data_IF_391222546641
#
_entry.id   IF_391222546641
#
_cell.length_a   1.000
_cell.length_b   1.000
_cell.length_c   1.000
_cell.angle_alpha   90.00
_cell.angle_beta   90.00
_cell.angle_gamma   90.00
#
_symmetry.space_group_name_H-M   'P 1'
#
loop_
_entity.id
_entity.type
_entity.pdbx_description
1 polymer ?
#
# COMPACT_ATOMS: atom_id res chain seq x y z
N UNK A 1 26.04 -9.01 -0.99
CA UNK A 1 27.21 -9.26 -0.92
C UNK A 1 26.61 -10.83 -0.03
N UNK A 2 26.91 -10.38 0.71
CA UNK A 2 26.42 -11.78 1.91
C UNK A 2 25.98 -13.06 1.47
N UNK A 3 24.60 -12.66 0.44
CA UNK A 3 24.54 -14.00 -0.17
C UNK A 3 25.07 -14.62 -1.01
N UNK A 4 25.95 -13.46 -2.21
CA UNK A 4 26.73 -14.08 -3.27
C UNK A 4 28.06 -15.28 -2.73
N UNK A 5 28.29 -14.73 -1.95
CA UNK A 5 29.68 -14.97 -0.95
C UNK A 5 29.28 -16.50 -0.55
N UNK A 6 27.82 -16.61 -0.19
CA UNK A 6 27.54 -18.13 0.46
C UNK A 6 27.53 -18.70 -1.20
N UNK A 7 27.03 -18.55 -2.00
CA UNK A 7 26.94 -19.39 -2.86
C UNK A 7 27.95 -19.78 -3.77
N UNK A 8 29.43 -19.04 -3.57
CA UNK A 8 30.29 -18.84 -4.44
C UNK A 8 31.05 -20.26 -2.81
N UNK A 9 31.04 -20.19 -1.71
CA UNK A 9 31.28 -20.93 -1.00
C UNK A 9 30.91 -22.14 -1.17
N UNK A 10 29.66 -22.31 -0.99
CA UNK A 10 29.22 -23.27 -1.88
C UNK A 10 29.38 -24.90 -2.81
N UNK A 11 29.62 -23.87 -3.94
CA UNK A 11 30.14 -24.37 -5.02
C UNK A 11 31.97 -24.91 -5.07
N UNK A 12 32.22 -24.01 -3.87
CA UNK A 12 33.88 -24.10 -3.54
C UNK A 12 33.63 -25.36 -3.02
N UNK A 13 32.70 -25.53 -1.73
CA UNK A 13 32.77 -26.67 -1.02
C UNK A 13 31.98 -28.13 -1.88
N UNK A 14 31.41 -27.90 -3.00
CA UNK A 14 30.93 -28.96 -3.54
C UNK A 14 31.99 -29.65 -4.37
N UNK A 15 32.52 -28.99 -5.08
CA UNK A 15 34.29 -29.23 -5.55
C UNK A 15 35.01 -29.67 -4.93
N UNK A 16 35.51 -29.35 -3.46
CA UNK A 16 36.21 -30.11 -2.50
C UNK A 16 35.44 -31.43 -2.53
N UNK A 17 34.40 -31.34 -2.09
CA UNK A 17 33.41 -32.60 -2.16
C UNK A 17 33.71 -34.10 -3.05
N UNK A 18 33.27 -32.96 -3.98
CA UNK A 18 34.08 -34.50 -5.33
C UNK A 18 35.48 -34.96 -5.53
N UNK A 19 36.26 -33.82 -5.14
CA UNK A 19 38.13 -34.46 -5.84
C UNK A 19 37.87 -34.96 -4.18
N UNK A 20 37.55 -34.56 -2.79
CA UNK A 20 37.34 -35.66 -1.57
C UNK A 20 37.40 -36.91 -1.47
N UNK A 21 36.18 -37.17 -1.89
CA UNK A 21 35.57 -38.41 -2.60
C UNK A 21 35.99 -39.65 -3.35
N UNK A 22 36.78 -38.82 -4.11
CA UNK A 22 37.48 -39.65 -5.47
C UNK A 22 38.49 -39.75 -4.72
N UNK A 23 39.30 -38.79 -3.78
CA UNK A 23 40.34 -39.31 -3.28
C UNK A 23 40.53 -40.66 -2.18
N UNK A 24 39.13 -41.04 -1.81
CA UNK A 24 38.85 -41.16 -0.88
C UNK A 24 38.74 -42.88 -1.00
N UNK A 25 37.76 -43.04 -2.34
CA UNK A 25 37.56 -44.22 -2.72
C UNK A 25 38.62 -44.87 -3.74
N UNK A 26 39.43 -43.69 -4.58
CA UNK A 26 40.55 -44.70 -5.39
C UNK A 26 42.27 -44.01 -4.80
N UNK A 27 42.18 -43.04 -4.38
CA UNK A 27 43.59 -42.60 -3.86
C UNK A 27 43.90 -43.01 -2.51
N UNK A 28 43.37 -43.37 -1.72
CA UNK A 28 43.97 -43.66 -0.56
C UNK A 28 45.15 -44.71 -0.28
N UNK A 29 44.90 -45.71 -1.24
CA UNK A 29 46.07 -46.81 -1.36
C UNK A 29 47.19 -47.06 -2.77
N UNK A 30 46.98 -45.68 -3.43
CA UNK A 30 47.64 -45.68 -4.77
C UNK A 30 48.54 -44.36 -4.91
N UNK A 31 49.59 -44.60 -5.57
CA UNK A 31 50.75 -43.30 -5.79
C UNK A 31 50.11 -42.95 -6.57
N UNK A 32 50.09 -41.21 -6.59
CA UNK A 32 49.91 -40.49 -7.27
C UNK A 32 49.85 -40.54 -8.78
N UNK A 33 49.64 -40.78 -10.06
CA UNK A 33 50.35 -40.77 -11.19
C UNK A 33 50.74 -39.81 -11.42
N UNK A 34 52.11 -39.89 -12.18
CA UNK A 34 53.14 -39.39 -13.04
C UNK A 34 52.61 -39.03 -14.39
N UNK A 35 51.79 -39.82 -14.75
CA UNK A 35 51.56 -39.95 -16.40
C UNK A 35 50.43 -38.66 -16.61
N UNK A 36 50.80 -37.80 -17.55
CA UNK A 36 49.66 -36.59 -17.56
C UNK A 36 48.23 -37.47 -17.99
N UNK A 37 48.01 -38.17 -19.01
CA UNK A 37 47.15 -39.32 -19.63
C UNK A 37 46.38 -39.72 -18.02
N UNK A 38 46.33 -39.87 -17.08
CA UNK A 38 45.12 -40.30 -16.26
C UNK A 38 45.07 -38.84 -15.48
N UNK A 39 45.42 -37.61 -15.53
CA UNK A 39 45.16 -36.39 -14.87
C UNK A 39 44.28 -36.07 -15.81
N UNK A 40 44.32 -36.59 -17.07
CA UNK A 40 43.65 -35.54 -18.20
C UNK A 40 42.03 -36.35 -17.79
N UNK A 41 42.09 -37.80 -17.94
CA UNK A 41 41.21 -38.50 -17.66
C UNK A 41 40.01 -38.27 -16.86
N UNK A 42 40.94 -37.91 -15.68
CA UNK A 42 40.11 -37.20 -14.46
C UNK A 42 39.62 -36.18 -14.20
N UNK A 43 40.41 -35.08 -15.07
CA UNK A 43 39.49 -33.91 -15.01
C UNK A 43 38.29 -33.97 -16.12
N UNK A 44 38.52 -34.99 -16.91
CA UNK A 44 36.98 -34.48 -17.91
C UNK A 44 36.39 -35.34 -16.79
N UNK A 45 36.56 -36.28 -16.00
CA UNK A 45 34.96 -36.60 -15.51
C UNK A 45 34.99 -36.27 -14.24
N UNK A 46 35.60 -35.45 -13.49
CA UNK A 46 35.49 -34.34 -12.44
C UNK A 46 34.69 -33.40 -13.05
N UNK A 47 35.06 -32.89 -14.11
CA UNK A 47 34.52 -31.55 -14.86
C UNK A 47 33.06 -32.19 -15.25
N UNK A 48 32.91 -32.92 -16.01
CA UNK A 48 31.68 -33.81 -16.46
C UNK A 48 30.82 -33.79 -15.03
N UNK A 49 30.94 -34.09 -14.01
CA UNK A 49 29.89 -34.39 -12.82
C UNK A 49 29.73 -32.79 -11.93
N UNK A 50 30.97 -32.67 -11.87
CA UNK A 50 30.86 -31.29 -11.46
C UNK A 50 30.08 -30.07 -12.08
N UNK A 51 30.26 -29.69 -13.66
CA UNK A 51 29.46 -29.38 -14.40
C UNK A 51 28.08 -29.56 -14.23
N UNK A 52 27.77 -31.00 -14.35
CA UNK A 52 26.25 -31.37 -14.52
C UNK A 52 25.20 -30.73 -13.30
N UNK A 53 26.06 -30.97 -11.75
CA UNK A 53 26.17 -30.62 -10.71
C UNK A 53 25.23 -29.05 -10.32
N UNK A 54 26.23 -28.38 -10.91
CA UNK A 54 26.29 -27.11 -10.81
C UNK A 54 25.28 -26.71 -11.90
N UNK A 55 25.26 -26.91 -13.24
CA UNK A 55 24.10 -26.68 -14.21
C UNK A 55 22.96 -26.86 -13.35
N UNK A 56 23.05 -28.31 -12.83
CA UNK A 56 21.16 -28.32 -12.13
C UNK A 56 21.03 -27.36 -10.85
N UNK A 57 21.58 -27.13 -10.28
CA UNK A 57 21.87 -26.02 -9.25
C UNK A 57 21.54 -24.81 -9.68
N UNK A 58 22.10 -24.34 -10.53
CA UNK A 58 22.02 -22.73 -11.45
C UNK A 58 20.58 -22.65 -11.67
N UNK A 59 19.86 -24.06 -12.25
CA UNK A 59 18.23 -24.12 -12.71
C UNK A 59 17.76 -23.81 -11.18
N UNK A 60 17.72 -24.62 -10.19
CA UNK A 60 17.10 -24.42 -9.03
C UNK A 60 17.19 -23.00 -8.20
N UNK A 61 18.42 -22.49 -8.43
CA UNK A 61 18.40 -21.31 -7.81
C UNK A 61 17.94 -20.18 -8.66
N UNK A 62 17.94 -20.54 -10.35
CA UNK A 62 16.93 -19.72 -11.18
C UNK A 62 15.51 -19.48 -10.88
N UNK A 63 15.01 -20.88 -10.80
CA UNK A 63 13.52 -20.90 -9.97
C UNK A 63 13.17 -20.33 -8.89
N UNK A 64 14.10 -20.73 -7.78
CA UNK A 64 14.26 -19.79 -6.68
C UNK A 64 14.16 -18.51 -6.78
N UNK A 65 14.90 -17.81 -7.82
CA UNK A 65 15.24 -16.44 -7.97
C UNK A 65 13.69 -15.79 -8.70
N UNK A 66 13.19 -16.61 -9.28
CA UNK A 66 12.07 -16.10 -9.92
C UNK A 66 10.61 -16.51 -9.25
N UNK A 67 11.02 -17.10 -8.00
CA UNK A 67 9.83 -17.64 -7.07
C UNK A 67 10.01 -15.90 -6.54
N UNK A 68 11.28 -15.39 -5.84
CA UNK A 68 11.12 -14.48 -5.04
C UNK A 68 10.83 -13.37 -5.78
N UNK A 69 11.04 -12.99 -6.91
CA UNK A 69 10.70 -11.93 -8.14
C UNK A 69 9.02 -11.63 -7.92
N UNK A 70 8.61 -12.70 -8.04
CA UNK A 70 7.24 -12.70 -8.32
C UNK A 70 6.56 -12.33 -6.73
N UNK A 71 6.66 -12.96 -5.65
CA UNK A 71 6.24 -12.61 -4.38
C UNK A 71 6.91 -11.09 -3.94
N UNK A 72 7.62 -10.27 -4.64
CA UNK A 72 8.27 -8.85 -4.64
C UNK A 72 7.70 -8.12 -5.46
N UNK A 73 7.11 -8.52 -6.60
CA UNK A 73 6.26 -7.53 -7.22
C UNK A 73 4.83 -7.99 -7.02
N UNK A 74 4.28 -8.77 -5.88
CA UNK A 74 3.16 -8.78 -5.66
C UNK A 74 3.17 -7.86 -4.34
N UNK A 75 3.59 -7.93 -3.52
CA UNK A 75 4.63 -7.03 -2.17
C UNK A 75 4.22 -5.72 -2.74
N UNK A 76 4.95 -5.27 -4.07
CA UNK A 76 5.06 -3.93 -4.62
C UNK A 76 3.70 -3.21 -5.04
N UNK A 77 3.17 -4.36 -5.94
CA UNK A 77 1.76 -4.08 -6.24
C UNK A 77 0.59 -3.48 -4.99
N UNK A 78 0.75 -4.47 -3.99
CA UNK A 78 0.14 -4.08 -3.13
C UNK A 78 0.38 -2.65 -2.42
N UNK A 79 1.41 -2.71 -1.97
CA UNK A 79 1.91 -1.24 -1.46
C UNK A 79 2.03 -0.16 -2.48
N UNK A 80 1.96 -0.38 -3.94
CA UNK A 80 1.48 0.75 -4.52
C UNK A 80 -0.19 1.12 -4.45
N UNK A 81 -0.93 0.04 -4.66
CA UNK A 81 -2.44 0.13 -4.30
C UNK A 81 -2.43 0.88 -2.93
N UNK A 82 -2.05 0.53 -1.95
CA UNK A 82 -2.03 1.11 -0.57
C UNK A 82 -1.61 2.64 -0.85
N UNK A 83 -0.85 2.63 -1.09
CA UNK A 83 -0.46 4.28 -1.56
C UNK A 83 -1.63 5.52 -2.46
N UNK A 84 -1.96 4.81 -3.43
CA UNK A 84 -2.74 5.59 -4.19
C UNK A 84 -3.94 5.72 -3.40
N UNK A 85 -4.52 4.52 -3.01
CA UNK A 85 -6.18 5.00 -1.97
C UNK A 85 -6.10 6.08 -0.90
N UNK A 86 -4.62 5.62 -0.06
CA UNK A 86 -4.36 7.15 0.96
C UNK A 86 -4.29 8.32 -0.19
N UNK A 87 -3.52 8.17 -0.98
CA UNK A 87 -2.96 9.85 -2.09
C UNK A 87 -5.03 10.48 -2.04
N UNK A 88 -5.83 9.17 -2.91
CA UNK A 88 -7.20 9.35 -2.90
C UNK A 88 -7.85 10.41 -2.06
N UNK A 89 -7.92 9.26 -0.35
CA UNK A 89 -8.39 10.16 0.89
C UNK A 89 -7.93 11.44 1.42
N UNK A 90 -6.74 11.40 1.01
CA UNK A 90 -5.57 12.69 1.58
C UNK A 90 -6.06 13.64 0.82
N UNK A 91 -6.15 13.59 -0.60
CA UNK A 91 -6.53 14.95 -1.80
C UNK A 91 -8.09 15.09 -1.36
N UNK A 92 -9.06 14.52 -1.31
CA UNK A 92 -10.49 14.56 -0.80
C UNK A 92 -10.53 15.12 0.73
N UNK A 93 -9.61 14.50 1.44
CA UNK A 93 -9.36 15.72 2.89
C UNK A 93 -9.11 16.97 2.87
N UNK A 94 -8.27 17.05 1.53
CA UNK A 94 -7.52 18.18 1.68
C UNK A 94 -8.54 19.54 0.91
N UNK A 95 -9.08 18.81 0.22
CA UNK A 95 -10.41 19.27 -0.31
C UNK A 95 -11.10 20.18 0.19
N UNK A 96 -11.42 19.03 1.57
CA UNK A 96 -12.64 19.75 2.06
C UNK A 96 -11.99 20.64 3.07
N UNK A 97 -10.81 20.40 3.49
CA UNK A 97 -9.92 21.44 4.51
C UNK A 97 -9.73 22.81 3.17
N UNK A 98 -9.51 23.19 2.51
CA UNK A 98 -9.58 24.09 1.88
C UNK A 98 -11.06 24.60 1.86
N UNK A 99 -11.93 23.86 1.25
CA UNK A 99 -13.37 24.63 1.32
C UNK A 99 -14.11 25.01 2.91
N UNK A 100 -13.35 24.39 4.10
CA UNK A 100 -14.03 25.17 5.15
C UNK A 100 -13.29 26.56 5.34
N UNK A 101 -11.48 26.56 5.10
CA UNK A 101 -10.81 27.28 4.82
C UNK A 101 -11.71 28.78 4.43
N UNK A 102 -12.93 29.09 3.37
CA UNK A 102 -13.72 29.74 2.36
C UNK A 102 -14.12 30.69 3.72
N UNK A 103 -13.84 31.71 3.20
CA UNK A 103 -14.54 32.80 3.73
C UNK A 103 -15.80 33.42 3.76
N UNK A 104 -17.02 33.15 4.57
CA UNK A 104 -18.11 33.74 4.48
C UNK A 104 -18.37 35.01 5.25
N UNK A 105 -18.96 35.83 4.52
CA UNK A 105 -19.55 37.13 4.98
C UNK A 105 -20.19 37.31 6.76
N UNK A 106 -20.03 37.74 7.58
CA UNK A 106 -20.99 38.46 8.56
C UNK A 106 -21.64 39.68 8.55
N UNK A 107 -23.52 39.75 8.25
CA UNK A 107 -23.94 40.47 7.99
C UNK A 107 -23.80 41.70 9.44
N UNK A 108 -23.80 40.92 10.30
CA UNK A 108 -24.21 41.63 11.56
C UNK A 108 -23.03 42.95 11.90
N UNK A 109 -22.10 42.47 11.08
CA UNK A 109 -20.65 43.49 11.39
C UNK A 109 -20.06 44.11 9.62
N UNK A 110 -20.23 44.65 9.61
CA UNK A 110 -19.93 45.42 8.23
C UNK A 110 -18.69 45.28 7.70
N UNK A 111 -18.38 44.21 7.03
CA UNK A 111 -16.56 44.02 6.57
C UNK A 111 -15.90 42.62 7.27
N UNK A 112 -17.09 42.45 7.98
CA UNK A 112 -16.32 41.70 8.89
C UNK A 112 -16.56 39.78 8.39
N UNK A 113 -15.62 38.97 8.19
CA UNK A 113 -15.54 37.61 7.53
C UNK A 113 -15.38 36.48 8.60
N UNK A 114 -15.93 35.30 8.38
CA UNK A 114 -15.27 34.51 9.46
C UNK A 114 -14.58 32.82 8.21
N UNK A 115 -14.70 32.34 8.76
CA UNK A 115 -14.25 30.59 8.08
C UNK A 115 -15.53 30.11 7.96
N UNK A 116 -15.44 29.51 6.76
CA UNK A 116 -16.91 28.32 6.90
C UNK A 116 -16.60 27.22 7.90
N UNK A 117 -15.67 26.98 8.05
CA UNK A 117 -14.92 25.73 9.17
C UNK A 117 -15.45 26.03 10.42
N UNK A 118 -15.77 27.49 10.84
CA UNK A 118 -16.25 28.12 12.40
C UNK A 118 -17.52 27.69 12.54
N UNK A 119 -18.31 27.76 11.57
CA UNK A 119 -19.83 27.24 11.65
C UNK A 119 -19.41 25.95 11.76
N UNK A 120 -18.83 25.42 10.75
CA UNK A 120 -19.24 23.37 10.97
C UNK A 120 -18.52 23.15 12.05
N UNK A 121 -17.80 23.37 12.67
CA UNK A 121 -17.10 23.08 13.86
C UNK A 121 -18.19 23.40 15.17
N UNK A 122 -19.34 24.79 15.21
CA UNK A 122 -19.82 24.99 16.20
C UNK A 122 -19.01 26.27 17.14
N UNK A 123 -17.99 26.72 16.28
CA UNK A 123 -17.35 27.98 17.28
C UNK A 123 -18.27 29.07 17.17
N UNK A 124 -19.23 29.42 15.74
CA UNK A 124 -20.39 29.98 15.35
C UNK A 124 -21.46 29.43 15.11
N UNK A 125 -22.88 30.29 15.28
CA UNK A 125 -24.05 29.72 14.65
C UNK A 125 -24.61 30.07 13.19
N UNK A 126 -24.97 29.37 12.31
CA UNK A 126 -25.45 29.48 11.10
C UNK A 126 -26.47 31.06 10.81
N UNK A 127 -26.74 31.49 12.11
CA UNK A 127 -27.82 32.49 11.68
C UNK A 127 -27.01 33.77 11.59
N UNK A 128 -25.59 33.95 11.88
CA UNK A 128 -24.88 34.84 12.05
C UNK A 128 -24.16 35.01 10.86
N UNK A 129 -24.38 34.31 9.80
CA UNK A 129 -23.52 34.19 7.84
C UNK A 129 -24.64 34.63 7.88
N UNK A 130 -24.16 35.15 6.35
CA UNK A 130 -24.97 34.95 5.53
C UNK A 130 -25.51 33.82 4.83
N UNK A 131 -27.02 33.68 4.51
CA UNK A 131 -28.14 32.69 4.76
C UNK A 131 -27.93 32.38 3.07
N UNK A 132 -27.68 32.62 2.04
CA UNK A 132 -27.29 32.48 1.05
C UNK A 132 -26.15 31.91 0.67
N UNK A 133 -24.83 32.51 1.05
CA UNK A 133 -23.63 31.94 1.09
C UNK A 133 -23.59 30.37 2.10
N UNK A 134 -24.14 30.55 2.66
CA UNK A 134 -23.97 29.36 3.72
C UNK A 134 -24.97 28.48 3.05
N UNK A 135 -25.89 28.79 2.52
CA UNK A 135 -26.62 27.42 1.78
C UNK A 135 -25.77 26.60 0.52
N UNK A 136 -25.33 27.78 -0.39
CA UNK A 136 -24.11 27.27 -0.63
C UNK A 136 -23.27 26.10 -0.70
N UNK A 137 -22.07 27.03 0.42
CA UNK A 137 -21.27 26.55 1.20
C UNK A 137 -21.54 24.79 1.75
N UNK A 138 -22.71 24.65 2.45
CA UNK A 138 -23.51 23.50 2.94
C UNK A 138 -23.29 22.66 1.75
N UNK A 139 -24.07 23.03 0.38
CA UNK A 139 -24.37 22.34 -0.86
C UNK A 139 -23.01 21.59 -1.05
N UNK A 140 -21.76 22.53 -1.34
CA UNK A 140 -20.76 21.66 -2.05
C UNK A 140 -20.09 20.98 -0.87
N UNK A 141 -20.30 21.16 0.25
CA UNK A 141 -19.41 20.44 1.43
C UNK A 141 -20.37 18.78 1.26
N UNK A 142 -21.68 19.10 1.04
CA UNK A 142 -22.49 17.29 0.70
C UNK A 142 -21.75 17.00 -0.37
N UNK A 143 -21.40 17.54 -0.75
CA UNK A 143 -20.74 16.68 -2.23
C UNK A 143 -19.03 16.21 -2.55
N UNK A 144 -18.75 16.71 -1.46
CA UNK A 144 -16.87 16.93 -1.00
C UNK A 144 -17.41 15.75 0.15
N UNK A 145 -18.19 15.68 1.03
CA UNK A 145 -18.05 14.78 2.10
C UNK A 145 -18.37 13.39 1.28
N UNK A 146 -19.50 13.25 0.61
CA UNK A 146 -19.68 11.91 -0.03
C UNK A 146 -18.56 11.43 -0.90
N UNK A 147 -17.33 12.02 -1.45
CA UNK A 147 -16.37 11.65 -2.26
C UNK A 147 -15.27 11.23 -1.24
N UNK A 148 -15.39 11.90 -0.51
CA UNK A 148 -14.50 11.70 1.00
C UNK A 148 -15.06 10.37 1.67
N UNK A 149 -16.10 9.80 2.09
CA UNK A 149 -16.87 8.65 2.32
C UNK A 149 -16.28 7.98 1.10
N UNK A 150 -16.99 7.85 0.13
CA UNK A 150 -16.71 7.04 -1.11
C UNK A 150 -15.24 6.00 -0.84
N UNK A 151 -13.95 7.61 -0.70
CA UNK A 151 -12.75 7.38 -1.09
C UNK A 151 -12.23 6.67 -0.20
N UNK A 152 -12.77 6.83 1.29
CA UNK A 152 -12.22 6.19 2.72
C UNK A 152 -13.15 4.58 2.50
N UNK A 153 -14.28 4.71 2.11
CA UNK A 153 -14.62 2.81 1.75
C UNK A 153 -13.79 2.49 1.03
N UNK A 154 -13.30 2.61 -0.48
CA UNK A 154 -12.49 2.18 -1.27
C UNK A 154 -11.31 1.92 -0.26
N UNK A 155 -10.74 2.76 0.50
CA UNK A 155 -9.34 1.95 1.28
C UNK A 155 -9.60 1.03 2.25
N UNK A 156 -10.61 1.36 3.03
CA UNK A 156 -11.18 -0.01 3.93
C UNK A 156 -11.50 -1.39 3.49
N UNK A 157 -12.23 -1.59 2.16
CA UNK A 157 -12.61 -2.33 1.96
C UNK A 157 -11.61 -2.96 0.99
N UNK A 158 -10.17 -2.70 0.64
CA UNK A 158 -8.86 -2.94 0.41
C UNK A 158 -7.70 -3.46 1.02
N UNK A 159 -7.64 -2.20 1.80
CA UNK A 159 -6.54 -2.20 2.78
C UNK A 159 -6.85 -2.18 4.28
N UNK A 160 -5.55 -2.21 5.72
CA UNK A 160 -5.86 -2.86 6.36
C UNK A 160 -6.54 -1.72 7.30
N UNK A 161 -7.74 -1.85 8.15
CA UNK A 161 -8.53 -0.48 8.67
C UNK A 161 -8.45 0.17 9.96
N UNK A 162 -7.18 -0.12 10.27
CA UNK A 162 -6.52 0.05 11.97
C UNK A 162 -6.66 1.60 12.37
N UNK A 163 -5.74 2.34 11.59
CA UNK A 163 -4.94 3.53 12.10
C UNK A 163 -5.38 4.81 11.17
N UNK A 164 -5.33 4.30 10.26
CA UNK A 164 -5.37 5.51 9.32
C UNK A 164 -7.02 5.78 8.66
N UNK A 165 -7.16 4.53 8.64
CA UNK A 165 -8.92 4.84 8.41
C UNK A 165 -9.95 5.34 9.22
N UNK A 166 -9.34 4.73 10.70
CA UNK A 166 -9.83 5.63 12.13
C UNK A 166 -9.86 6.78 11.99
N UNK A 167 -8.46 7.45 12.04
CA UNK A 167 -8.65 8.89 11.81
C UNK A 167 -9.32 9.61 11.09
N UNK A 168 -9.12 9.08 9.70
CA UNK A 168 -10.07 10.01 8.67
C UNK A 168 -11.74 9.36 8.98
N UNK A 169 -12.11 8.63 9.30
CA UNK A 169 -13.36 8.23 9.92
C UNK A 169 -14.10 8.89 10.88
N UNK A 170 -12.96 9.88 11.95
CA UNK A 170 -13.75 10.43 13.07
C UNK A 170 -14.53 12.11 12.12
N UNK A 171 -13.32 11.83 11.40
CA UNK A 171 -13.32 13.80 10.37
C UNK A 171 -14.62 13.54 9.71
N UNK A 172 -15.36 12.02 8.89
CA UNK A 172 -15.81 12.07 7.98
C UNK A 172 -17.80 12.06 9.21
N UNK A 173 -17.55 11.23 9.95
CA UNK A 173 -18.01 11.53 11.31
C UNK A 173 -18.87 12.59 11.22
N UNK A 174 -17.57 13.38 11.72
CA UNK A 174 -18.39 15.03 12.43
C UNK A 174 -19.16 15.53 10.99
N UNK A 175 -18.01 15.62 9.78
CA UNK A 175 -18.84 16.32 9.27
C UNK A 175 -20.61 16.00 8.39
N UNK A 176 -20.57 14.27 8.32
CA UNK A 176 -22.04 14.06 7.88
C UNK A 176 -23.08 14.15 9.64
N UNK A 177 -22.35 14.37 10.62
CA UNK A 177 -23.44 14.88 11.80
C UNK A 177 -23.70 16.52 11.51
N UNK A 178 -23.08 17.11 10.66
CA UNK A 178 -23.12 18.43 10.49
C UNK A 178 -24.07 18.93 9.68
N UNK A 179 -24.09 18.11 8.26
CA UNK A 179 -24.65 17.77 7.40
C UNK A 179 -26.41 16.97 7.36
N UNK A 180 -26.30 16.31 8.19
CA UNK A 180 -27.64 15.42 8.57
C UNK A 180 -28.51 16.83 9.18
N UNK A 181 -27.44 17.47 10.25
CA UNK A 181 -28.68 18.71 10.92
C UNK A 181 -29.00 19.23 10.05
N UNK A 182 -28.36 20.04 9.08
CA UNK A 182 -28.85 20.87 8.10
C UNK A 182 -29.24 19.93 6.84
N UNK A 183 -29.71 18.53 6.46
CA UNK A 183 -30.34 18.16 5.62
C UNK A 183 -30.94 19.31 5.01
N UNK A 184 -32.42 19.82 5.54
CA UNK A 184 -33.54 20.65 4.97
C UNK A 184 -32.78 21.90 4.10
N UNK A 185 -31.49 22.36 4.31
CA UNK A 185 -30.55 23.11 3.45
C UNK A 185 -29.68 22.22 2.25
N UNK A 186 -30.68 20.48 2.11
CA UNK A 186 -30.05 19.92 1.09
C UNK A 186 -30.95 19.70 0.28
N UNK A 187 -31.11 19.71 -1.06
CA UNK A 187 -31.95 18.99 -1.72
C UNK A 187 -32.17 17.68 -1.46
N UNK A 188 -33.88 17.13 -2.02
CA UNK A 188 -34.31 15.69 -1.94
C UNK A 188 -33.43 14.53 -1.48
N UNK A 189 -32.05 14.58 -2.54
CA UNK A 189 -31.09 13.36 -2.92
C UNK A 189 -30.15 13.59 -1.36
N UNK A 190 -30.32 14.11 -0.70
CA UNK A 190 -29.13 14.59 0.10
C UNK A 190 -29.45 13.54 1.12
N UNK A 191 -30.69 13.38 2.01
CA UNK A 191 -31.00 12.22 3.24
C UNK A 191 -30.13 10.83 2.45
N UNK A 192 -30.63 10.02 1.39
CA UNK A 192 -30.14 8.94 0.60
C UNK A 192 -29.05 8.73 0.97
N UNK A 193 -28.14 10.12 0.27
CA UNK A 193 -26.75 9.99 -0.11
C UNK A 193 -25.74 9.85 1.54
N UNK A 194 -26.59 10.66 2.03
CA UNK A 194 -25.83 10.90 3.69
C UNK A 194 -25.87 9.24 4.27
N UNK A 195 -26.98 8.64 4.04
CA UNK A 195 -27.12 7.57 4.88
C UNK A 195 -26.58 6.29 3.87
N UNK A 196 -25.91 6.52 2.25
CA UNK A 196 -24.98 5.55 1.94
C UNK A 196 -24.02 5.96 2.45
N UNK A 197 -23.25 6.90 2.44
CA UNK A 197 -21.81 7.33 2.84
C UNK A 197 -21.78 6.45 3.97
N UNK A 198 -22.81 6.67 5.32
CA UNK A 198 -22.75 6.19 6.57
C UNK A 198 -22.37 4.91 6.82
N UNK A 199 -23.60 4.16 5.74
CA UNK A 199 -23.16 2.53 5.73
C UNK A 199 -21.88 2.43 4.91
N UNK A 200 -21.15 2.80 4.06
CA UNK A 200 -20.31 2.77 3.77
C UNK A 200 -18.94 3.22 4.81
N UNK A 201 -19.08 3.70 5.75
CA UNK A 201 -17.65 4.07 6.65
C UNK A 201 -18.38 2.94 7.89
N UNK A 202 -19.52 2.29 8.03
CA UNK A 202 -19.48 1.30 8.92
C UNK A 202 -19.23 -0.50 8.32
N UNK A 203 -18.97 -0.21 7.11
CA UNK A 203 -18.64 -1.73 6.61
C UNK A 203 -20.28 -2.28 6.02
N UNK A 204 -21.13 -1.81 6.24
CA UNK A 204 -22.57 -2.31 5.35
C UNK A 204 -22.35 -1.95 4.10
N UNK A 205 -22.34 -3.57 3.33
CA UNK A 205 -22.71 -3.29 1.76
C UNK A 205 -24.84 -2.88 1.57
N UNK A 206 -25.02 -2.51 0.51
CA UNK A 206 -26.04 -2.84 -0.02
C UNK A 206 -27.11 -3.95 0.71
N UNK A 207 -28.10 -4.39 1.24
CA UNK A 207 -28.97 -5.57 1.31
C UNK A 207 -29.74 -5.89 0.31
#
# INVERSE_FOLDING_TARGET
MKRILLVFLIGVALLLAVGGLFYTHVGIRHVLSHNASDWASFGEYFGGVAGTLLAFISILLLVYTVYIQNEQLSNAQHQMLKRDLLAHVTKADDEIGHWLGRQIALPSLSGATVEFGDVVWGLLEPKQVDPKEFQRAVVRLHVLTCLYCEALALYRDNIDPYFIFKYHRQKAESLLKFLTTHQVLLGPMAGPSLKFCQMGLDGQHES
#
